data_IF_602769258499
#
_entry.id   IF_602769258499
#
_cell.length_a   1.000
_cell.length_b   1.000
_cell.length_c   1.000
_cell.angle_alpha   90.00
_cell.angle_beta   90.00
_cell.angle_gamma   90.00
#
_symmetry.space_group_name_H-M   'P 1'
#
loop_
_entity.id
_entity.type
_entity.pdbx_description
1 polymer ?
#
# COMPACT_ATOMS: atom_id res chain seq x y z
N UNK A 1 -7.04 -19.53 -17.97
CA UNK A 1 -5.01 -19.10 -18.68
C UNK A 1 -4.41 -19.47 -16.98
N UNK A 2 -3.49 -20.16 -17.51
CA UNK A 2 -2.53 -20.51 -16.69
C UNK A 2 -1.79 -18.79 -16.61
N UNK A 3 -1.66 -18.48 -15.05
CA UNK A 3 -1.41 -17.50 -14.85
C UNK A 3 0.16 -17.33 -14.14
N UNK A 4 0.89 -17.18 -15.60
CA UNK A 4 2.22 -16.45 -15.33
C UNK A 4 2.87 -15.71 -14.11
N UNK A 5 3.04 -17.19 -12.85
CA UNK A 5 3.70 -15.75 -11.96
C UNK A 5 4.60 -15.07 -12.12
N UNK A 6 5.05 -13.96 -11.46
CA UNK A 6 5.94 -13.10 -12.39
C UNK A 6 7.07 -13.21 -10.85
N UNK A 7 8.50 -14.18 -11.53
CA UNK A 7 9.21 -14.96 -10.72
C UNK A 7 10.30 -13.10 -10.59
N UNK A 8 9.55 -12.40 -9.50
CA UNK A 8 11.32 -11.73 -9.44
C UNK A 8 12.33 -12.24 -8.68
N UNK A 9 13.45 -12.67 -9.33
CA UNK A 9 14.14 -13.27 -9.36
C UNK A 9 15.04 -12.21 -7.86
N UNK A 10 14.92 -13.22 -6.63
CA UNK A 10 15.76 -12.18 -5.19
C UNK A 10 17.17 -12.12 -6.09
N UNK A 11 17.39 -11.13 -5.85
CA UNK A 11 18.88 -10.29 -6.07
C UNK A 11 19.39 -9.74 -4.54
N UNK A 12 20.14 -10.88 -4.40
CA UNK A 12 20.91 -10.63 -2.83
C UNK A 12 22.12 -9.28 -2.54
N UNK A 13 22.21 -8.87 -3.60
CA UNK A 13 22.79 -7.37 -3.77
C UNK A 13 22.40 -6.06 -3.66
N UNK A 14 20.82 -6.23 -3.96
CA UNK A 14 19.79 -4.96 -3.65
C UNK A 14 19.96 -4.79 -2.54
N UNK A 15 19.75 -3.72 -2.41
CA UNK A 15 19.02 -2.96 -0.68
C UNK A 15 17.72 -2.46 -1.02
N UNK A 16 16.81 -3.23 0.26
CA UNK A 16 15.67 -3.57 -0.32
C UNK A 16 15.03 -1.95 -0.16
N UNK A 17 13.43 -1.70 -0.50
CA UNK A 17 13.47 -0.65 -0.91
C UNK A 17 12.55 0.14 0.49
N UNK A 18 12.22 -0.85 1.74
CA UNK A 18 11.69 -0.70 2.66
C UNK A 18 12.42 -1.74 3.68
N UNK A 19 12.46 -1.48 4.70
CA UNK A 19 13.16 -2.79 5.43
C UNK A 19 12.92 -1.62 7.40
N UNK A 20 12.19 -2.91 7.45
CA UNK A 20 11.84 -2.90 9.21
C UNK A 20 12.69 -3.92 10.07
N UNK A 21 13.61 -3.09 11.05
CA UNK A 21 14.05 -4.29 11.85
C UNK A 21 14.00 -4.03 13.82
N UNK A 22 13.48 -5.14 14.22
CA UNK A 22 13.41 -5.54 15.88
C UNK A 22 11.75 -4.41 16.12
N UNK A 23 10.92 -3.86 15.21
CA UNK A 23 9.93 -3.39 15.43
C UNK A 23 9.21 -3.58 16.39
N UNK A 24 8.59 -2.65 17.64
CA UNK A 24 7.50 -3.05 18.83
C UNK A 24 6.85 -1.42 18.52
N UNK A 25 5.39 -1.94 18.92
CA UNK A 25 4.35 -1.18 19.25
C UNK A 25 3.41 -2.02 20.28
N UNK A 26 3.52 -1.19 21.34
CA UNK A 26 2.29 -1.28 22.12
C UNK A 26 1.51 -0.32 22.60
N UNK A 27 -0.28 -0.23 22.79
CA UNK A 27 -0.85 1.14 23.64
C UNK A 27 -1.19 0.64 24.72
N UNK A 28 -1.04 1.04 25.74
CA UNK A 28 -0.84 1.12 27.23
C UNK A 28 0.08 -0.19 27.40
N UNK A 29 -0.91 -0.61 27.98
CA UNK A 29 0.15 -2.29 28.62
C UNK A 29 -0.25 -3.33 27.40
N UNK A 30 -1.49 -3.52 26.18
CA UNK A 30 -1.73 -4.28 25.18
C UNK A 30 -0.52 -4.07 23.93
N UNK A 31 0.72 -5.22 24.01
CA UNK A 31 1.38 -5.05 22.84
C UNK A 31 0.77 -5.05 21.31
N UNK A 32 1.01 -4.71 20.42
CA UNK A 32 0.25 -5.17 18.76
C UNK A 32 1.32 -4.97 17.62
N UNK A 33 2.40 -4.16 17.77
CA UNK A 33 3.53 -4.91 16.72
C UNK A 33 4.82 -5.72 18.14
N UNK A 34 5.14 -6.53 17.75
CA UNK A 34 6.18 -7.42 18.58
C UNK A 34 7.51 -8.11 17.79
N UNK A 35 8.72 -7.26 18.01
CA UNK A 35 9.98 -7.60 17.19
C UNK A 35 9.70 -8.05 15.58
N UNK A 36 9.32 -7.16 15.35
CA UNK A 36 8.65 -7.04 13.86
C UNK A 36 9.94 -6.99 12.96
N UNK A 37 10.03 -7.95 11.77
CA UNK A 37 10.93 -7.79 10.57
C UNK A 37 10.32 -7.81 8.79
N UNK A 38 10.60 -7.04 8.64
CA UNK A 38 9.94 -6.83 7.42
C UNK A 38 10.47 -5.86 6.34
N UNK A 39 11.10 -7.07 4.97
CA UNK A 39 11.87 -6.32 3.98
C UNK A 39 11.31 -6.20 2.52
N UNK A 40 11.16 -5.44 1.86
CA UNK A 40 10.23 -5.39 0.90
C UNK A 40 11.18 -5.00 -0.94
N UNK A 41 11.38 -5.54 -1.16
CA UNK A 41 12.18 -5.35 -2.65
C UNK A 41 11.77 -4.73 -3.67
N UNK A 42 12.75 -3.51 -4.04
CA UNK A 42 12.23 -2.60 -4.90
C UNK A 42 11.38 -3.28 -5.95
N UNK A 43 10.54 -2.08 -6.71
CA UNK A 43 9.97 -2.75 -7.86
C UNK A 43 8.80 -3.98 -7.76
N UNK A 44 8.71 -4.64 -6.38
CA UNK A 44 7.96 -5.83 -6.45
C UNK A 44 6.57 -5.39 -5.34
N UNK A 45 5.58 -5.93 -5.83
CA UNK A 45 4.25 -6.04 -5.53
C UNK A 45 4.02 -6.98 -3.77
N UNK A 46 3.56 -6.32 -2.52
CA UNK A 46 4.09 -7.23 -1.73
C UNK A 46 2.84 -7.38 -1.01
N UNK A 47 2.13 -8.54 -0.73
CA UNK A 47 0.95 -8.66 0.14
C UNK A 47 1.52 -9.06 1.76
N UNK A 48 0.63 -8.04 2.62
CA UNK A 48 0.16 -8.35 3.66
C UNK A 48 -0.82 -8.93 3.79
N UNK A 49 -1.18 -10.51 4.88
CA UNK A 49 -2.46 -10.97 5.43
C UNK A 49 -2.44 -10.82 6.71
N UNK A 50 -3.04 -11.05 7.52
CA UNK A 50 -3.67 -11.24 8.97
C UNK A 50 -4.96 -10.99 9.29
N UNK A 51 -5.42 -11.44 10.14
CA UNK A 51 -6.65 -11.43 10.63
C UNK A 51 -6.72 -10.02 11.12
N UNK A 52 -8.22 -9.54 11.12
CA UNK A 52 -8.61 -8.01 11.58
C UNK A 52 -8.33 -7.58 13.24
N UNK A 53 -7.73 -6.92 13.27
CA UNK A 53 -6.72 -6.37 14.58
C UNK A 53 -5.00 -6.77 15.02
N UNK A 54 -4.80 -7.78 13.74
CA UNK A 54 -3.24 -8.67 13.72
C UNK A 54 -2.69 -7.23 13.59
N UNK A 55 -2.85 -6.40 13.64
CA UNK A 55 -1.62 -4.97 13.52
C UNK A 55 -1.22 -4.23 11.87
N UNK A 56 -1.90 -4.80 11.35
CA UNK A 56 -1.49 -4.27 9.98
C UNK A 56 -1.60 -2.50 9.76
N UNK A 57 -2.46 -2.52 10.48
CA UNK A 57 -3.05 -0.82 9.90
C UNK A 57 -2.09 -0.15 11.15
N UNK A 58 -2.24 -0.53 12.48
CA UNK A 58 -0.79 -0.22 12.98
C UNK A 58 0.69 0.00 12.45
N UNK A 59 0.91 -1.25 11.73
CA UNK A 59 2.15 -1.27 10.72
C UNK A 59 2.53 -0.28 9.37
N UNK A 60 1.47 0.06 8.97
CA UNK A 60 1.10 1.16 7.71
C UNK A 60 1.50 2.56 8.62
N UNK A 61 0.77 2.77 9.95
CA UNK A 61 1.13 3.88 10.97
C UNK A 61 2.47 3.69 11.13
N UNK A 62 3.23 3.17 11.49
CA UNK A 62 4.71 3.39 11.81
C UNK A 62 5.59 2.96 10.49
N UNK A 63 5.36 2.40 9.37
CA UNK A 63 5.80 3.14 7.88
C UNK A 63 5.70 4.60 7.69
N UNK A 64 4.55 4.95 7.88
CA UNK A 64 4.18 6.33 7.53
C UNK A 64 4.61 7.32 7.92
N UNK A 65 4.66 6.67 9.04
CA UNK A 65 5.14 8.14 10.48
C UNK A 65 4.10 8.88 11.05
N UNK A 66 2.80 8.37 10.71
CA UNK A 66 1.65 9.01 11.43
C UNK A 66 1.99 8.46 13.40
N UNK A 67 2.11 7.20 13.27
CA UNK A 67 2.95 6.27 14.30
C UNK A 67 4.28 6.67 14.82
N UNK A 68 4.97 6.88 16.00
CA UNK A 68 6.26 6.14 16.40
C UNK A 68 6.18 4.87 17.09
N UNK A 69 7.15 3.66 16.40
CA UNK A 69 7.82 2.59 17.13
C UNK A 69 7.95 3.01 18.30
N UNK A 70 7.46 2.08 19.36
CA UNK A 70 8.27 2.18 21.27
C UNK A 70 9.89 1.51 20.72
N UNK A 71 10.59 0.88 19.90
CA UNK A 71 11.44 -0.07 19.78
C UNK A 71 11.88 -0.35 18.09
N UNK A 72 13.19 -0.43 17.62
CA UNK A 72 13.66 -0.90 16.38
C UNK A 72 13.71 0.28 15.52
N UNK A 73 14.14 -0.05 13.76
CA UNK A 73 14.34 0.72 13.20
C UNK A 73 13.80 0.31 11.81
N UNK A 74 13.46 1.62 11.13
CA UNK A 74 12.90 1.74 9.82
C UNK A 74 13.91 2.39 9.00
N UNK A 75 13.92 1.53 7.76
CA UNK A 75 14.93 1.78 6.93
C UNK A 75 14.31 2.13 5.13
N UNK A 76 14.55 3.24 4.48
CA UNK A 76 14.28 3.19 2.99
C UNK A 76 15.39 3.72 2.15
N UNK A 77 14.79 3.72 1.14
CA UNK A 77 15.81 4.05 -0.01
C UNK A 77 17.31 4.28 0.33
N UNK A 78 18.07 3.63 -0.22
CA UNK A 78 19.52 3.14 0.07
C UNK A 78 19.77 2.60 1.52
N UNK A 79 18.99 1.76 2.20
CA UNK A 79 19.36 2.26 3.58
C UNK A 79 19.42 3.07 4.64
N UNK A 80 18.77 4.48 4.63
CA UNK A 80 18.31 5.13 4.93
C UNK A 80 17.70 5.35 6.44
N UNK A 81 18.05 5.65 7.75
CA UNK A 81 17.27 5.11 8.87
C UNK A 81 16.24 6.50 8.69
N UNK A 82 14.99 5.95 8.97
CA UNK A 82 13.44 6.96 8.39
C UNK A 82 12.93 6.71 10.13
N UNK A 83 13.08 6.17 10.97
CA UNK A 83 12.39 5.81 12.31
C UNK A 83 11.51 7.12 12.93
N UNK A 84 12.16 7.84 13.11
CA UNK A 84 12.36 9.26 13.72
C UNK A 84 12.07 10.51 12.49
N UNK A 85 11.89 10.07 11.78
CA UNK A 85 11.20 11.54 11.03
C UNK A 85 9.61 11.23 10.88
N UNK A 86 9.07 12.55 10.79
CA UNK A 86 7.69 12.92 10.74
C UNK A 86 7.07 12.76 9.17
N UNK A 87 6.30 12.08 9.21
CA UNK A 87 5.36 12.35 8.25
C UNK A 87 5.56 12.62 6.57
N UNK A 88 5.70 13.79 6.73
CA UNK A 88 5.81 14.89 5.75
C UNK A 88 7.32 14.86 5.11
N UNK A 89 8.49 14.46 6.25
CA UNK A 89 9.91 14.21 5.18
C UNK A 89 9.60 12.80 4.70
N UNK A 90 9.05 11.80 5.18
CA UNK A 90 9.09 10.16 4.77
C UNK A 90 8.16 10.72 2.96
N UNK A 91 7.07 11.33 3.25
CA UNK A 91 6.72 11.69 1.68
C UNK A 91 7.48 12.11 0.81
N UNK A 92 8.08 13.79 1.57
CA UNK A 92 8.81 14.34 0.46
C UNK A 92 9.83 13.70 -0.03
N UNK A 93 10.93 13.03 1.27
CA UNK A 93 12.60 12.91 0.82
C UNK A 93 12.68 11.00 0.17
N UNK A 94 11.36 10.47 0.98
CA UNK A 94 11.50 9.10 0.94
C UNK A 94 10.54 8.36 0.18
N UNK A 95 9.79 9.58 -0.91
CA UNK A 95 8.18 9.19 -1.74
C UNK A 95 7.75 8.27 -1.13
N UNK A 96 7.22 7.86 0.42
CA UNK A 96 6.29 7.19 0.71
C UNK A 96 4.85 7.71 0.65
N UNK A 97 4.15 6.90 -0.16
CA UNK A 97 2.48 7.55 -0.25
C UNK A 97 1.62 6.65 0.75
N UNK A 98 0.52 6.76 1.43
CA UNK A 98 -0.52 6.00 1.69
C UNK A 98 -1.90 6.27 1.39
N UNK A 99 -2.48 4.97 1.36
CA UNK A 99 -4.05 4.92 0.73
C UNK A 99 -4.37 3.99 1.89
N UNK A 100 -5.56 5.04 2.96
CA UNK A 100 -5.93 4.47 4.45
C UNK A 100 -7.26 3.13 3.59
N UNK A 101 -7.85 2.92 4.48
CA UNK A 101 -9.17 2.22 4.38
C UNK A 101 -10.06 3.04 4.45
N UNK A 102 -10.00 3.86 5.05
CA UNK A 102 -10.98 5.29 4.85
C UNK A 102 -10.58 6.27 4.50
N UNK A 103 -11.13 6.04 3.21
CA UNK A 103 -10.73 7.46 2.41
C UNK A 103 -10.89 8.49 2.67
N UNK A 104 -9.53 9.46 2.43
CA UNK A 104 -9.51 10.90 3.16
C UNK A 104 -10.00 11.63 1.71
N UNK A 105 -11.20 11.64 0.50
CA UNK A 105 -11.24 12.17 0.14
C UNK A 105 -11.56 13.66 0.40
N UNK A 106 -11.74 14.73 -0.16
CA UNK A 106 -12.41 16.27 0.20
C UNK A 106 -13.60 16.44 -0.77
N UNK A 107 -14.55 15.96 0.12
CA UNK A 107 -15.79 15.48 -0.10
C UNK A 107 -16.60 16.52 -1.25
N UNK A 108 -16.33 17.84 -0.64
CA UNK A 108 -16.93 18.97 -0.89
C UNK A 108 -16.37 19.56 -2.51
N UNK A 109 -15.19 19.12 -3.12
CA UNK A 109 -14.45 19.36 -3.83
C UNK A 109 -14.68 18.60 -5.06
N UNK A 110 -14.82 18.59 -6.33
CA UNK A 110 -14.80 17.78 -7.24
C UNK A 110 -13.80 16.49 -7.82
N UNK A 111 -13.81 15.41 -8.50
CA UNK A 111 -12.92 15.02 -8.37
C UNK A 111 -11.59 15.31 -9.05
N UNK A 112 -11.59 16.53 -10.01
CA UNK A 112 -10.28 16.89 -10.40
C UNK A 112 -9.67 18.04 -9.38
N UNK A 113 -10.41 18.78 -8.64
CA UNK A 113 -9.91 19.54 -7.73
C UNK A 113 -9.35 18.84 -6.51
N UNK A 114 -9.80 17.42 -6.22
CA UNK A 114 -9.34 16.52 -5.37
C UNK A 114 -7.80 16.36 -5.57
N UNK A 115 -7.20 16.37 -6.88
CA UNK A 115 -5.70 16.23 -7.77
C UNK A 115 -5.56 17.58 -7.58
N UNK A 116 -6.05 18.36 -7.76
CA UNK A 116 -4.81 19.32 -8.59
C UNK A 116 -4.86 20.59 -6.73
N UNK A 117 -5.78 20.41 -5.73
CA UNK A 117 -5.59 20.92 -4.46
C UNK A 117 -4.41 20.21 -3.70
N UNK A 118 -3.88 18.97 -3.98
CA UNK A 118 -2.65 18.52 -3.56
C UNK A 118 -1.31 18.69 -4.06
N UNK A 119 -1.80 18.90 -6.05
CA UNK A 119 -0.55 19.56 -6.50
C UNK A 119 -0.41 20.67 -5.92
N UNK A 120 -1.10 21.56 -5.72
CA UNK A 120 -0.89 23.00 -5.19
C UNK A 120 -0.24 22.98 -4.49
N UNK A 121 -0.32 22.37 -2.99
CA UNK A 121 0.20 22.30 -2.13
C UNK A 121 1.88 21.92 -1.88
N UNK A 122 2.01 21.19 -3.19
CA UNK A 122 3.68 20.27 -3.57
C UNK A 122 4.28 21.25 -4.51
N UNK A 123 3.47 22.18 -5.22
CA UNK A 123 4.57 23.00 -6.54
C UNK A 123 3.32 24.10 -6.73
N UNK A 124 4.41 25.29 -7.21
CA UNK A 124 4.15 26.27 -7.26
C UNK A 124 3.96 26.26 -9.24
N UNK A 125 3.99 25.41 -10.02
CA UNK A 125 3.60 25.62 -11.64
C UNK A 125 2.72 24.89 -12.10
N UNK A 126 1.31 26.24 -12.33
CA UNK A 126 0.23 25.85 -12.91
C UNK A 126 0.24 24.83 -13.82
N UNK A 127 1.16 25.23 -15.10
CA UNK A 127 1.26 24.10 -16.65
C UNK A 127 1.71 22.45 -15.96
N UNK A 128 2.35 22.31 -14.99
CA UNK A 128 2.85 21.07 -14.65
C UNK A 128 1.35 20.58 -13.94
N UNK A 129 1.05 21.42 -12.89
CA UNK A 129 -0.20 21.05 -12.33
C UNK A 129 -1.29 20.60 -12.89
N UNK A 130 -1.69 21.43 -14.39
CA UNK A 130 -2.66 20.23 -15.15
C UNK A 130 -2.45 19.39 -15.52
N UNK A 131 -1.46 19.12 -16.25
CA UNK A 131 -0.28 17.97 -16.74
C UNK A 131 -0.53 16.88 -15.97
N UNK A 132 -0.23 16.65 -14.77
CA UNK A 132 -0.22 16.03 -13.41
C UNK A 132 -1.93 15.45 -13.35
N UNK A 133 -2.68 16.77 -13.54
CA UNK A 133 -4.37 16.30 -13.65
C UNK A 133 -4.73 15.75 -13.94
N UNK A 134 -4.54 16.17 -15.55
CA UNK A 134 -5.07 15.55 -16.65
C UNK A 134 -4.37 13.62 -17.11
N UNK A 135 -3.13 13.80 -16.63
CA UNK A 135 -2.58 12.64 -16.78
C UNK A 135 -3.36 11.79 -15.63
N UNK A 136 -3.45 11.89 -14.73
CA UNK A 136 -3.92 10.55 -13.42
C UNK A 136 -5.46 10.59 -13.81
N UNK A 137 -6.67 11.66 -14.29
CA UNK A 137 -7.71 11.46 -14.55
C UNK A 137 -8.04 10.56 -15.84
N UNK A 138 -6.88 10.85 -16.76
CA UNK A 138 -6.91 9.95 -17.98
C UNK A 138 -6.75 8.27 -17.50
N UNK A 139 -5.22 7.94 -16.79
CA UNK A 139 -4.99 6.93 -16.51
C UNK A 139 -5.71 6.12 -15.53
N UNK A 140 -6.67 6.75 -14.83
CA UNK A 140 -7.51 6.21 -13.29
C UNK A 140 -9.07 6.65 -14.50
N UNK A 141 -9.27 6.28 -15.37
CA UNK A 141 -10.67 6.52 -16.20
C UNK A 141 -11.76 7.37 -15.15
N UNK A 142 -11.10 8.21 -15.02
CA UNK A 142 -11.82 9.55 -14.10
C UNK A 142 -12.24 10.44 -15.00
N UNK A 143 -12.07 10.50 -16.23
CA UNK A 143 -12.21 11.77 -17.18
C UNK A 143 -14.00 12.27 -16.92
N UNK A 144 -14.54 11.33 -17.36
CA UNK A 144 -16.04 11.41 -17.13
C UNK A 144 -16.57 12.15 -15.87
N UNK A 145 -15.90 11.85 -14.90
CA UNK A 145 -16.36 12.39 -13.39
C UNK A 145 -15.28 13.38 -12.90
N UNK A 146 -14.68 13.74 -13.65
CA UNK A 146 -14.00 14.87 -13.70
C UNK A 146 -14.06 15.90 -12.76
N UNK A 147 -15.70 16.80 -12.78
CA UNK A 147 -16.51 17.61 -12.77
C UNK A 147 -17.01 17.41 -11.36
N UNK A 148 -17.65 16.27 -11.11
CA UNK A 148 -18.57 15.02 -10.15
C UNK A 148 -17.57 15.45 -9.01
N UNK A 149 -18.75 16.17 -7.67
CA UNK A 149 -18.07 15.92 -5.97
C UNK A 149 -17.57 15.05 -5.88
N UNK A 150 -16.33 14.63 -4.81
CA UNK A 150 -16.35 13.34 -4.45
C UNK A 150 -17.12 12.77 -3.62
N UNK A 151 -18.13 13.15 -2.71
CA UNK A 151 -19.02 12.90 -2.12
C UNK A 151 -20.15 11.74 -3.16
N UNK A 152 -20.25 12.24 -4.67
CA UNK A 152 -21.10 11.50 -5.74
C UNK A 152 -20.72 10.59 -6.38
N UNK A 153 -19.02 10.33 -5.83
CA UNK A 153 -18.71 9.46 -7.13
C UNK A 153 -18.95 7.98 -5.94
N UNK A 154 -18.76 6.69 -6.98
CA UNK A 154 -19.28 5.37 -6.81
C UNK A 154 -17.90 5.06 -5.82
N UNK A 155 -18.02 3.89 -5.20
CA UNK A 155 -16.88 3.63 -4.39
C UNK A 155 -16.44 3.12 -4.79
N UNK A 156 -15.72 2.77 -5.97
CA UNK A 156 -14.37 2.11 -7.00
C UNK A 156 -14.13 3.61 -7.61
N UNK A 157 -15.30 4.14 -8.18
CA UNK A 157 -14.75 5.88 -8.37
C UNK A 157 -13.41 6.60 -7.34
N UNK A 158 -14.40 6.42 -6.79
CA UNK A 158 -13.90 7.12 -4.90
C UNK A 158 -12.23 6.61 -4.72
N UNK A 159 -12.04 5.36 -5.07
CA UNK A 159 -10.91 4.31 -4.54
C UNK A 159 -10.15 4.51 -5.67
N UNK A 160 -10.56 4.61 -7.14
CA UNK A 160 -9.22 5.08 -7.71
C UNK A 160 -9.00 6.43 -7.98
N UNK A 161 -9.80 7.43 -7.16
CA UNK A 161 -9.24 8.89 -7.38
C UNK A 161 -8.55 8.91 -6.57
N UNK A 162 -8.67 8.12 -5.02
CA UNK A 162 -7.74 7.67 -3.25
C UNK A 162 -6.25 7.63 -4.20
N UNK A 163 -6.53 6.61 -5.02
CA UNK A 163 -4.78 5.92 -5.62
C UNK A 163 -4.20 7.19 -6.37
N UNK A 164 -4.67 8.04 -7.38
CA UNK A 164 -4.49 8.48 -8.12
C UNK A 164 -4.31 9.77 -7.36
N UNK A 165 -4.68 10.34 -6.56
CA UNK A 165 -3.90 10.99 -5.55
C UNK A 165 -2.57 11.01 -4.61
N UNK A 166 -2.71 9.83 -4.72
CA UNK A 166 -1.37 9.11 -3.79
C UNK A 166 -0.13 9.26 -4.61
N UNK A 167 -0.54 9.32 -6.33
CA UNK A 167 0.88 9.43 -7.14
C UNK A 167 1.21 10.74 -7.65
N UNK A 168 0.61 11.66 -7.11
CA UNK A 168 0.90 13.06 -7.68
C UNK A 168 2.65 13.30 -7.53
N UNK A 169 3.04 12.41 -6.57
CA UNK A 169 4.28 13.06 -6.00
C UNK A 169 5.26 11.77 -7.00
N UNK A 170 5.10 11.13 -7.78
CA UNK A 170 5.36 10.12 -7.92
C UNK A 170 6.16 8.94 -7.12
N UNK A 171 5.59 7.84 -5.78
CA UNK A 171 6.07 7.87 -5.03
C UNK A 171 6.53 6.40 -5.63
N UNK A 172 7.95 5.94 -4.56
CA UNK A 172 9.21 5.22 -4.83
C UNK A 172 8.40 4.22 -4.13
N UNK A 173 7.76 3.89 -2.92
CA UNK A 173 6.81 2.92 -2.26
C UNK A 173 5.47 3.11 -2.00
N UNK A 174 4.52 3.13 -2.19
CA UNK A 174 2.93 2.85 -1.51
C UNK A 174 2.34 2.01 -0.71
N UNK A 175 1.19 1.86 0.30
CA UNK A 175 0.74 1.44 0.98
C UNK A 175 -0.65 1.44 0.34
N UNK A 176 -1.17 0.39 0.65
CA UNK A 176 -2.94 0.29 0.37
C UNK A 176 -3.37 -0.92 1.63
N UNK A 177 -4.05 0.27 1.96
CA UNK A 177 -4.69 -0.59 3.28
C UNK A 177 -6.17 -0.73 2.71
N UNK A 178 -6.57 -2.19 2.87
CA UNK A 178 -7.80 -2.41 2.73
C UNK A 178 -8.31 -2.26 1.55
N UNK A 179 -7.67 -1.95 0.75
CA UNK A 179 -7.60 -1.34 -0.71
C UNK A 179 -9.05 -1.48 -1.84
N UNK A 180 -9.08 -3.16 -0.99
CA UNK A 180 -10.51 -3.94 -2.00
C UNK A 180 -11.85 -3.83 -1.12
N UNK A 181 -11.90 -3.56 -0.04
CA UNK A 181 -13.09 -3.53 0.58
C UNK A 181 -14.19 -2.99 0.29
N UNK A 182 -15.21 -3.18 0.47
CA UNK A 182 -16.80 -3.17 0.54
C UNK A 182 -16.86 -2.74 -1.13
N UNK A 183 -15.65 -3.33 -2.06
CA UNK A 183 -16.34 -3.55 -3.46
C UNK A 183 -16.51 -4.58 -4.12
N UNK A 184 -17.50 -4.54 -5.11
CA UNK A 184 -18.15 -5.89 -5.74
C UNK A 184 -16.92 -6.36 -6.54
N UNK A 185 -17.24 -7.65 -7.27
CA UNK A 185 -16.17 -8.51 -7.45
C UNK A 185 -15.08 -7.68 -8.92
N UNK A 186 -16.58 -7.35 -10.02
CA UNK A 186 -16.29 -6.24 -11.18
C UNK A 186 -15.07 -5.68 -10.97
N UNK A 187 -15.40 -4.63 -9.53
CA UNK A 187 -14.18 -3.09 -9.49
C UNK A 187 -12.82 -4.20 -9.06
N UNK A 188 -13.10 -4.93 -7.99
CA UNK A 188 -12.14 -5.39 -7.03
C UNK A 188 -10.96 -6.25 -8.61
N UNK A 189 -11.33 -6.61 -9.63
CA UNK A 189 -10.56 -7.36 -10.76
C UNK A 189 -10.38 -5.98 -11.49
N UNK A 190 -10.62 -4.61 -11.28
CA UNK A 190 -10.70 -3.60 -12.51
C UNK A 190 -9.27 -3.00 -11.68
N UNK A 191 -9.69 -2.70 -10.02
CA UNK A 191 -8.31 -2.24 -9.40
C UNK A 191 -7.00 -3.07 -9.26
N UNK A 192 -7.10 -4.76 -9.10
CA UNK A 192 -6.48 -5.46 -10.21
C UNK A 192 -5.33 -5.11 -10.87
N UNK A 193 -6.15 -5.35 -12.13
CA UNK A 193 -5.43 -4.63 -13.42
C UNK A 193 -4.62 -3.05 -13.27
N UNK A 194 -5.53 -2.16 -12.60
CA UNK A 194 -5.34 -0.93 -12.67
C UNK A 194 -3.82 -0.89 -11.73
N UNK A 195 -3.46 -1.69 -10.77
CA UNK A 195 -2.47 -2.26 -9.65
C UNK A 195 -1.37 -2.60 -10.12
N UNK A 196 -1.56 -4.09 -11.04
CA UNK A 196 -0.63 -4.36 -11.98
C UNK A 196 -0.20 -3.27 -13.08
N UNK A 197 -0.94 -2.61 -13.96
CA UNK A 197 -0.01 -1.71 -14.99
C UNK A 197 0.67 -0.40 -14.18
N UNK A 198 0.53 -0.02 -12.72
CA UNK A 198 1.12 0.66 -11.70
C UNK A 198 2.45 0.42 -12.12
N UNK A 199 3.04 -0.89 -11.69
CA UNK A 199 4.15 -1.73 -11.76
C UNK A 199 4.62 -1.80 -12.32
N UNK A 200 3.85 -2.24 -13.79
CA UNK A 200 4.73 -2.83 -14.79
C UNK A 200 4.56 -0.89 -15.48
N UNK A 201 4.30 0.02 -15.44
CA UNK A 201 4.34 1.49 -16.12
C UNK A 201 5.93 2.19 -15.51
N UNK A 202 5.67 1.59 -13.80
CA UNK A 202 6.93 2.47 -12.97
C UNK A 202 7.71 1.29 -11.87
N UNK A 203 8.41 0.56 -13.02
CA UNK A 203 8.73 -0.71 -12.33
C UNK A 203 10.19 -0.63 -11.10
N UNK A 204 10.35 0.59 -10.98
CA UNK A 204 10.84 0.94 -9.51
C UNK A 204 9.96 0.92 -8.39
N UNK A 205 8.09 1.23 -8.39
CA UNK A 205 7.63 1.32 -8.01
C UNK A 205 6.98 0.09 -7.13
N UNK A 206 7.72 0.38 -5.47
CA UNK A 206 7.13 -0.88 -4.43
C UNK A 206 6.12 -0.91 -4.09
N UNK A 207 5.21 -1.95 -3.96
CA UNK A 207 4.18 -1.79 -3.24
C UNK A 207 3.50 -2.78 -2.28
N UNK A 208 2.81 -2.38 -0.79
CA UNK A 208 2.74 -3.13 -0.12
C UNK A 208 0.88 -3.12 0.48
N UNK A 209 0.48 -3.78 -0.04
CA UNK A 209 -1.17 -4.27 0.35
C UNK A 209 -1.55 -5.34 1.28
N UNK A 210 -2.83 -4.66 2.23
CA UNK A 210 -2.88 -5.44 2.92
C UNK A 210 -4.20 -5.56 2.48
N UNK A 211 -4.96 -6.70 2.98
CA UNK A 211 -6.65 -7.11 2.79
C UNK A 211 -7.17 -8.42 3.39
N UNK A 212 -7.99 -8.38 3.87
CA UNK A 212 -8.47 -9.46 4.70
C UNK A 212 -8.85 -10.56 4.07
N UNK A 213 -9.24 -10.51 3.04
CA UNK A 213 -9.49 -11.48 1.51
C UNK A 213 -8.63 -11.69 0.77
N UNK A 214 -7.48 -13.09 1.17
CA UNK A 214 -6.28 -13.19 0.53
C UNK A 214 -6.44 -13.60 -0.84
N UNK A 215 -7.27 -14.06 -1.23
CA UNK A 215 -7.57 -14.29 -3.34
C UNK A 215 -6.89 -12.88 -3.88
N UNK A 216 -7.51 -11.53 -2.86
CA UNK A 216 -7.14 -10.84 -3.62
C UNK A 216 -5.22 -10.47 -3.89
N UNK A 217 -5.04 -10.38 -2.87
CA UNK A 217 -3.49 -10.20 -2.67
C UNK A 217 -2.63 -11.58 -3.26
N UNK A 218 -3.00 -12.45 -3.27
CA UNK A 218 -2.05 -14.02 -3.65
C UNK A 218 -2.33 -13.72 -5.87
N UNK A 219 -3.11 -13.22 -5.80
CA UNK A 219 -3.52 -12.75 -7.56
C UNK A 219 -2.39 -11.71 -7.93
N UNK A 220 -2.02 -10.46 -6.98
CA UNK A 220 -1.21 -9.23 -7.62
C UNK A 220 0.08 -9.55 -6.88
N UNK A 221 0.36 -10.18 -5.50
CA UNK A 221 1.60 -10.32 -5.13
C UNK A 221 2.80 -10.98 -5.28
N UNK A 222 3.99 -10.44 -5.48
CA UNK A 222 5.02 -11.48 -5.72
C UNK A 222 5.41 -12.10 -4.82
N UNK A 223 5.40 -11.76 -3.40
CA UNK A 223 5.53 -11.91 -1.79
C UNK A 223 4.34 -11.55 -1.32
N UNK A 224 4.67 -12.67 -0.04
CA UNK A 224 3.44 -12.39 0.57
C UNK A 224 3.66 -12.67 1.93
N UNK A 225 3.11 -11.96 3.01
CA UNK A 225 3.65 -11.79 4.58
C UNK A 225 2.54 -11.67 5.57
N UNK A 226 2.32 -12.93 6.17
CA UNK A 226 1.15 -13.37 7.34
C UNK A 226 1.53 -12.60 8.78
N UNK A 227 0.68 -11.95 9.08
CA UNK A 227 1.05 -11.03 9.99
C UNK A 227 -0.11 -11.73 11.30
N UNK A 228 0.36 -12.21 12.37
CA UNK A 228 -0.53 -12.42 13.14
C UNK A 228 0.13 -12.34 14.52
N UNK A 229 -0.47 -11.71 15.44
CA UNK A 229 -0.23 -11.38 17.14
C UNK A 229 0.41 -10.53 16.84
N UNK A 230 0.97 -10.00 16.24
CA UNK A 230 1.79 -8.27 15.95
C UNK A 230 3.03 -9.09 15.74
N UNK A 231 3.20 -10.29 15.13
CA UNK A 231 4.58 -10.89 14.07
C UNK A 231 4.39 -10.81 12.79
N UNK A 232 5.64 -11.19 12.00
CA UNK A 232 5.59 -11.88 10.64
C UNK A 232 5.72 -13.10 10.69
N UNK A 233 4.97 -14.27 10.95
CA UNK A 233 4.89 -15.42 11.01
C UNK A 233 5.35 -16.51 10.25
N UNK A 234 5.29 -15.75 8.70
CA UNK A 234 5.70 -16.24 7.36
C UNK A 234 5.76 -15.57 6.52
N UNK A 235 6.58 -15.30 5.57
CA UNK A 235 7.14 -14.83 4.59
C UNK A 235 7.41 -15.60 3.54
N UNK A 236 6.97 -15.49 1.65
CA UNK A 236 7.11 -16.30 0.90
C UNK A 236 6.46 -16.18 -0.40
N UNK A 237 6.99 -16.58 -1.61
CA UNK A 237 5.91 -16.71 -2.50
C UNK A 237 4.29 -17.02 -2.24
N UNK A 238 3.72 -16.53 -3.25
CA UNK A 238 2.03 -16.80 -2.77
C UNK A 238 1.82 -18.65 -2.92
N UNK A 239 2.32 -19.51 -3.57
CA UNK A 239 2.20 -20.31 -3.84
C UNK A 239 2.70 -20.88 -2.99
N UNK A 240 3.67 -20.49 -2.11
CA UNK A 240 4.36 -21.46 -0.68
C UNK A 240 3.33 -21.09 0.06
N UNK A 241 2.69 -19.90 0.36
CA UNK A 241 2.17 -19.63 1.53
C UNK A 241 0.59 -20.23 1.69
N UNK A 242 0.32 -20.33 0.29
CA UNK A 242 -1.35 -21.18 0.68
C UNK A 242 -1.11 -22.81 0.70
N UNK A 243 0.37 -23.04 0.79
CA UNK A 243 0.14 -24.53 0.72
C UNK A 243 1.05 -25.37 2.26
N UNK A 244 1.34 -23.98 3.14
CA UNK A 244 1.72 -24.11 4.59
C UNK A 244 1.19 -24.12 5.86
N UNK A 245 0.81 -25.77 6.32
CA UNK A 245 -0.49 -25.38 7.39
C UNK A 245 -0.01 -24.35 8.51
N UNK A 246 1.05 -23.81 9.12
CA UNK A 246 1.42 -22.71 9.92
C UNK A 246 0.69 -21.28 9.05
N UNK A 247 0.67 -21.20 7.87
CA UNK A 247 -0.30 -20.18 7.59
C UNK A 247 -1.73 -20.38 7.41
N UNK A 248 -2.29 -21.38 6.85
CA UNK A 248 -3.76 -21.81 7.04
C UNK A 248 -3.85 -21.93 8.00
N UNK A 249 -3.68 -22.26 9.04
CA UNK A 249 -3.72 -22.70 10.79
C UNK A 249 -4.07 -21.02 11.58
N UNK A 250 -3.03 -20.33 10.89
CA UNK A 250 -3.06 -18.67 11.46
C UNK A 250 -4.16 -17.75 10.79
N UNK A 251 -4.21 -18.19 9.50
CA UNK A 251 -5.75 -17.28 8.51
C UNK A 251 -6.60 -18.11 8.14
N UNK A 252 -7.14 -19.20 8.67
CA UNK A 252 -8.08 -19.98 8.31
C UNK A 252 -8.72 -20.01 9.25
N UNK A 253 -8.35 -20.42 10.61
CA UNK A 253 -9.09 -21.06 11.61
C UNK A 253 -8.57 -22.35 11.17
N UNK A 254 -8.50 -22.99 12.48
CA UNK A 254 -8.96 -24.44 12.55
C UNK A 254 -10.09 -25.05 11.99
N UNK A 255 -10.37 -25.37 10.95
CA UNK A 255 -11.61 -25.45 10.17
C UNK A 255 -12.18 -27.00 10.99
N UNK A 256 -13.13 -26.48 12.05
CA UNK A 256 -13.52 -28.02 12.61
C UNK A 256 -14.70 -28.29 11.65
#
# INVERSE_FOLDING_TARGET
MKKKFRIIKYKPNIKPALKLKNISKAFEDRPIIQDLHLSLQPGSINGLLGENGSGKTTLFSLIVGTLKADSGEIFAKGGALISNLPIHERCRKFRISYVPQKLSLLSGLSCQDNIRGLCQITMNDNRKIEEICDRLLTEFSLLDVAKVRASELSGGQAKRLSIARALINDPDIILFDEIFAALSPIIVETLKKLIMNLQTSRKSLTILISDHIYNHILDLADSVHILSDGHIIKSGLPANIIKDPSSIKAYFGSSS
#
